data_IF_752922997722
#
_entry.id   IF_752922997722
#
_cell.length_a   1.000
_cell.length_b   1.000
_cell.length_c   1.000
_cell.angle_alpha   90.00
_cell.angle_beta   90.00
_cell.angle_gamma   90.00
#
_symmetry.space_group_name_H-M   'P 1'
#
loop_
_entity.id
_entity.type
_entity.pdbx_description
1 polymer ?
#
# COMPACT_ATOMS: atom_id res chain seq x y z
N UNK A 1 35.93 65.16 -36.41
CA UNK A 1 35.27 64.82 -37.65
C UNK A 1 34.64 63.52 -37.19
N UNK A 2 33.06 63.09 -36.83
CA UNK A 2 32.02 62.48 -37.39
C UNK A 2 31.82 61.20 -36.94
N UNK A 3 31.08 60.94 -35.91
CA UNK A 3 29.79 60.57 -35.48
C UNK A 3 29.12 59.59 -36.64
N UNK A 4 29.00 58.58 -36.12
CA UNK A 4 27.23 57.47 -36.00
C UNK A 4 26.68 57.63 -37.39
N UNK A 5 26.09 56.63 -37.54
CA UNK A 5 24.31 56.32 -36.95
C UNK A 5 23.78 54.55 -36.95
N UNK A 6 23.04 54.71 -36.10
CA UNK A 6 22.72 53.96 -35.71
C UNK A 6 21.10 53.38 -36.44
N UNK A 7 20.69 52.15 -36.48
CA UNK A 7 19.52 52.02 -36.21
C UNK A 7 18.66 51.80 -37.74
N UNK A 8 17.39 50.84 -38.50
CA UNK A 8 16.10 51.25 -37.78
C UNK A 8 15.66 50.13 -37.38
N UNK A 9 14.54 50.08 -36.32
CA UNK A 9 13.29 49.11 -36.66
C UNK A 9 12.26 49.50 -37.57
N UNK A 10 11.86 48.56 -37.70
CA UNK A 10 10.36 48.31 -38.32
C UNK A 10 9.27 47.43 -38.04
N UNK A 11 8.48 47.57 -37.04
CA UNK A 11 7.43 46.05 -36.71
C UNK A 11 6.41 46.93 -38.13
N UNK A 12 5.38 46.25 -38.64
CA UNK A 12 4.31 46.01 -38.22
C UNK A 12 3.60 44.23 -38.57
N UNK A 13 2.56 43.94 -37.92
CA UNK A 13 1.15 44.68 -37.82
C UNK A 13 0.75 43.51 -36.89
N UNK A 14 -0.41 43.84 -36.13
CA UNK A 14 -1.42 42.94 -35.38
C UNK A 14 -2.12 41.67 -35.70
N UNK A 15 -2.48 40.90 -35.37
CA UNK A 15 -3.80 40.27 -35.13
C UNK A 15 -3.99 40.19 -34.10
N UNK A 16 -5.36 40.90 -33.30
CA UNK A 16 -6.04 40.94 -32.29
C UNK A 16 -6.95 38.91 -31.72
N UNK A 17 -6.83 38.87 -31.15
CA UNK A 17 -7.81 38.13 -30.04
C UNK A 17 -7.74 37.89 -28.82
N UNK A 18 -9.01 38.82 -28.45
CA UNK A 18 -9.17 39.20 -26.71
C UNK A 18 -9.66 37.66 -26.37
N UNK A 19 -9.18 36.98 -25.44
CA UNK A 19 -9.91 36.30 -24.31
C UNK A 19 -10.37 37.10 -22.70
N UNK A 20 -10.97 37.22 -22.56
CA UNK A 20 -11.40 37.85 -21.25
C UNK A 20 -10.92 36.89 -20.08
N UNK A 21 -10.14 37.20 -19.19
CA UNK A 21 -9.28 36.47 -18.04
C UNK A 21 -10.30 37.47 -16.69
N UNK A 22 -11.16 36.26 -16.84
CA UNK A 22 -11.76 35.89 -15.23
C UNK A 22 -10.65 35.77 -14.45
N UNK A 23 -11.05 36.59 -13.02
CA UNK A 23 -9.80 36.28 -11.51
C UNK A 23 -9.96 35.04 -11.44
N UNK A 24 -8.76 34.08 -11.25
CA UNK A 24 -8.88 32.46 -10.72
C UNK A 24 -8.84 32.64 -9.27
N UNK A 25 -10.20 32.22 -8.90
CA UNK A 25 -10.26 31.98 -7.49
C UNK A 25 -8.89 30.87 -7.48
N UNK A 26 -8.96 31.32 -6.02
CA UNK A 26 -7.33 29.93 -4.91
C UNK A 26 -7.71 28.91 -4.60
N UNK A 27 -7.78 27.85 -5.65
CA UNK A 27 -8.10 26.50 -5.25
C UNK A 27 -7.79 25.86 -4.02
N UNK A 28 -8.28 25.55 -3.34
CA UNK A 28 -8.55 25.21 -1.99
C UNK A 28 -7.89 23.77 -1.93
N UNK A 29 -6.61 22.64 -2.34
CA UNK A 29 -6.26 22.21 -2.39
C UNK A 29 -6.63 21.45 -1.05
N UNK A 30 -7.68 20.74 -1.06
CA UNK A 30 -8.14 19.57 -0.03
C UNK A 30 -7.07 18.53 -0.38
N UNK A 31 -6.03 18.36 0.79
CA UNK A 31 -5.00 17.32 1.09
C UNK A 31 -5.68 16.28 1.32
N UNK A 32 -6.79 15.44 0.54
CA UNK A 32 -7.01 13.94 1.12
C UNK A 32 -6.12 13.29 1.82
N UNK A 33 -6.20 12.49 3.48
CA UNK A 33 -5.28 12.27 4.04
C UNK A 33 -4.87 10.64 2.97
N UNK A 34 -3.98 10.76 2.42
CA UNK A 34 -3.43 9.24 2.12
C UNK A 34 -3.36 8.76 2.80
N UNK A 35 -4.70 7.18 2.71
CA UNK A 35 -4.68 6.16 3.60
C UNK A 35 -3.49 5.27 3.11
N UNK A 36 -2.66 4.52 4.14
CA UNK A 36 -1.91 4.12 4.32
C UNK A 36 -2.24 2.37 2.97
N UNK A 37 -1.48 2.58 2.19
CA UNK A 37 -2.07 1.16 1.23
C UNK A 37 -1.41 0.07 1.81
N UNK A 38 -2.12 -0.83 2.91
CA UNK A 38 -1.56 -2.20 3.19
C UNK A 38 -1.39 -3.21 2.12
N UNK A 39 0.65 -3.10 1.90
CA UNK A 39 -0.04 -4.25 1.15
C UNK A 39 0.91 -5.09 1.59
N UNK A 40 0.07 -6.12 2.12
CA UNK A 40 0.49 -7.71 1.95
C UNK A 40 1.88 -8.23 1.47
N UNK A 41 2.50 -9.01 2.19
CA UNK A 41 3.93 -8.65 2.08
C UNK A 41 3.66 -10.17 0.59
N UNK A 42 4.50 -9.86 -0.61
CA UNK A 42 4.11 -10.51 -1.53
C UNK A 42 4.71 -12.16 -1.75
N UNK A 43 5.88 -12.24 -1.37
CA UNK A 43 6.65 -12.99 -0.97
C UNK A 43 7.14 -13.25 0.55
N UNK A 44 7.83 -14.96 0.72
CA UNK A 44 8.18 -15.11 2.23
C UNK A 44 9.31 -14.53 2.03
N UNK A 45 9.65 -14.09 3.27
CA UNK A 45 10.89 -13.33 3.81
C UNK A 45 12.22 -14.36 3.49
N UNK A 46 11.77 -15.42 3.42
CA UNK A 46 13.10 -16.65 3.29
C UNK A 46 13.71 -15.84 2.05
N UNK A 47 12.87 -15.80 1.11
CA UNK A 47 12.69 -16.03 -0.28
C UNK A 47 13.48 -13.92 -1.29
N UNK A 48 13.03 -13.42 -0.16
CA UNK A 48 13.61 -11.58 -0.18
C UNK A 48 14.94 -11.81 0.40
N UNK A 49 15.51 -12.62 0.87
CA UNK A 49 16.62 -13.22 2.05
C UNK A 49 17.83 -13.14 0.86
N UNK A 50 16.99 -14.31 -0.09
CA UNK A 50 18.01 -14.96 -1.00
C UNK A 50 18.56 -13.85 -2.10
N UNK A 51 17.27 -13.07 -2.20
CA UNK A 51 18.14 -12.00 -3.03
C UNK A 51 19.27 -10.93 -2.80
N UNK A 52 19.31 -11.03 -1.21
CA UNK A 52 20.42 -10.22 -0.80
C UNK A 52 21.80 -11.02 -0.37
N UNK A 53 21.69 -12.52 -1.01
CA UNK A 53 22.97 -13.05 -0.85
C UNK A 53 23.69 -12.54 -2.04
N UNK A 54 24.37 -11.47 -1.83
CA UNK A 54 25.35 -11.12 -2.73
C UNK A 54 26.77 -11.69 -2.64
N UNK A 55 27.20 -11.76 -1.12
CA UNK A 55 28.59 -12.59 -1.05
C UNK A 55 29.00 -14.01 -1.97
N UNK A 56 28.87 -14.64 -1.91
CA UNK A 56 28.98 -15.45 -3.46
C UNK A 56 29.25 -15.64 -4.60
N UNK A 57 28.26 -14.15 -5.02
CA UNK A 57 29.09 -13.66 -6.55
C UNK A 57 30.32 -12.76 -6.01
N UNK A 58 30.61 -12.11 -5.10
CA UNK A 58 31.56 -11.51 -5.12
C UNK A 58 33.06 -12.61 -5.06
N UNK A 59 32.68 -13.65 -4.26
CA UNK A 59 33.53 -14.57 -4.00
C UNK A 59 33.89 -14.84 -5.38
N UNK A 60 32.83 -15.82 -6.44
CA UNK A 60 33.27 -15.93 -8.02
C UNK A 60 34.09 -14.57 -8.48
N UNK A 61 34.11 -13.10 -8.26
CA UNK A 61 34.08 -12.33 -9.03
C UNK A 61 36.05 -12.63 -8.72
N UNK A 62 36.58 -12.78 -7.27
CA UNK A 62 38.15 -12.97 -6.76
C UNK A 62 38.17 -14.53 -7.35
N UNK A 63 37.72 -15.36 -7.22
CA UNK A 63 38.23 -16.69 -8.08
C UNK A 63 38.62 -16.64 -9.35
N UNK A 64 37.87 -15.67 -10.27
CA UNK A 64 37.91 -15.69 -11.61
C UNK A 64 39.10 -14.31 -11.97
N UNK A 65 39.28 -13.72 -11.10
CA UNK A 65 40.92 -12.48 -11.42
C UNK A 65 41.87 -13.13 -11.63
N UNK A 66 42.29 -14.51 -11.55
CA UNK A 66 43.28 -14.99 -11.96
C UNK A 66 43.08 -15.38 -13.59
N UNK A 67 41.62 -15.55 -13.81
CA UNK A 67 41.39 -16.06 -15.54
C UNK A 67 41.46 -14.70 -16.35
N UNK A 68 40.94 -14.87 -17.34
CA UNK A 68 41.12 -13.72 -18.58
C UNK A 68 39.85 -12.71 -18.30
N UNK A 69 40.29 -11.25 -18.67
CA UNK A 69 39.11 -9.96 -18.52
C UNK A 69 37.55 -10.62 -18.93
N UNK A 70 37.85 -10.91 -19.50
CA UNK A 70 36.04 -11.18 -20.19
C UNK A 70 35.53 -12.32 -19.22
N UNK A 71 36.28 -13.17 -18.88
CA UNK A 71 35.66 -14.17 -17.02
C UNK A 71 35.05 -12.96 -16.11
N UNK A 72 36.13 -13.01 -15.99
CA UNK A 72 36.11 -11.14 -14.96
C UNK A 72 34.78 -10.25 -14.89
N UNK A 73 34.49 -9.92 -16.18
CA UNK A 73 34.07 -8.91 -16.62
C UNK A 73 32.44 -9.51 -17.20
N UNK A 74 32.29 -10.53 -17.18
CA UNK A 74 31.20 -11.61 -16.78
C UNK A 74 30.48 -11.84 -15.39
N UNK A 75 31.48 -11.81 -15.00
CA UNK A 75 30.97 -12.52 -13.05
C UNK A 75 30.98 -11.17 -12.43
N UNK A 76 31.87 -10.10 -12.66
CA UNK A 76 31.31 -8.24 -12.07
C UNK A 76 29.69 -8.03 -12.59
N UNK A 77 29.37 -8.25 -14.28
CA UNK A 77 28.35 -7.71 -14.56
C UNK A 77 27.02 -8.88 -14.08
N UNK A 78 27.52 -10.03 -13.56
CA UNK A 78 26.28 -10.85 -13.24
C UNK A 78 26.49 -10.25 -11.46
N UNK A 79 27.05 -10.07 -10.85
CA UNK A 79 26.99 -9.05 -9.75
C UNK A 79 26.16 -8.14 -9.24
N UNK A 80 26.49 -7.16 -10.39
CA UNK A 80 25.73 -5.92 -10.60
C UNK A 80 23.90 -5.65 -10.81
N UNK A 81 24.09 -6.84 -12.05
CA UNK A 81 22.75 -7.07 -12.12
C UNK A 81 21.68 -7.53 -10.99
N UNK A 82 22.44 -8.82 -10.15
CA UNK A 82 21.50 -9.32 -8.67
C UNK A 82 22.05 -8.05 -7.73
N UNK A 83 22.72 -7.32 -7.40
CA UNK A 83 22.94 -5.73 -6.83
C UNK A 83 21.75 -5.27 -7.26
N UNK A 84 21.09 -4.68 -8.27
CA UNK A 84 20.55 -3.74 -8.87
C UNK A 84 18.69 -4.41 -8.69
N UNK A 85 18.87 -5.57 -8.47
CA UNK A 85 17.19 -6.51 -8.40
C UNK A 85 17.70 -6.18 -6.89
N UNK A 86 18.49 -5.96 -5.95
CA UNK A 86 18.77 -6.63 -4.82
C UNK A 86 17.94 -5.11 -4.12
N UNK A 87 18.50 -3.64 -4.56
CA UNK A 87 18.00 -3.06 -4.29
C UNK A 87 16.76 -2.17 -4.67
N UNK A 88 16.22 -3.18 -6.06
CA UNK A 88 15.07 -2.70 -6.34
C UNK A 88 13.88 -3.18 -5.25
N UNK A 89 14.34 -4.65 -4.73
CA UNK A 89 13.28 -5.49 -3.80
C UNK A 89 13.09 -4.41 -2.41
N UNK A 90 14.51 -3.93 -1.97
CA UNK A 90 14.61 -3.08 -0.53
C UNK A 90 13.68 -1.87 -0.43
N UNK A 91 13.86 -1.22 -1.74
CA UNK A 91 12.83 0.44 -1.65
C UNK A 91 11.04 -0.52 -2.13
N UNK A 92 11.56 -1.79 -2.28
CA UNK A 92 9.81 -1.99 -2.33
C UNK A 92 9.10 -2.48 -1.02
N UNK A 93 10.09 -2.79 0.03
CA UNK A 93 10.18 -3.16 1.49
C UNK A 93 9.24 -2.00 2.22
N UNK A 94 8.17 -2.39 3.02
CA UNK A 94 7.29 -1.22 3.45
C UNK A 94 8.05 -1.14 5.03
N UNK A 95 8.02 0.24 4.90
CA UNK A 95 8.97 0.86 6.05
C UNK A 95 10.47 1.37 6.29
N UNK A 96 11.46 0.60 4.78
CA UNK A 96 12.47 1.33 4.33
C UNK A 96 12.94 3.01 4.30
N UNK A 97 11.74 3.06 3.83
CA UNK A 97 11.94 4.97 4.24
C UNK A 97 11.79 5.84 5.65
N UNK A 98 11.70 4.58 6.75
CA UNK A 98 11.33 5.58 7.94
C UNK A 98 12.21 5.27 8.80
N UNK A 99 12.52 5.93 9.64
CA UNK A 99 13.61 6.28 10.97
C UNK A 99 12.94 5.03 11.74
N UNK A 100 13.49 4.20 12.48
CA UNK A 100 12.62 3.36 13.53
C UNK A 100 12.42 4.23 14.73
N UNK A 101 12.54 5.61 14.89
CA UNK A 101 11.60 6.73 15.55
C UNK A 101 10.29 6.49 15.57
N UNK A 102 10.06 6.87 14.21
CA UNK A 102 9.29 7.34 13.20
C UNK A 102 8.10 6.30 12.53
N UNK A 103 8.41 4.88 12.73
CA UNK A 103 8.25 3.46 12.61
C UNK A 103 7.31 3.24 14.19
N UNK A 104 8.11 3.55 14.91
CA UNK A 104 7.68 3.35 16.46
C UNK A 104 6.43 4.36 16.81
N UNK A 105 6.25 5.81 16.26
CA UNK A 105 5.20 5.96 16.30
C UNK A 105 4.22 6.13 15.58
N UNK A 106 4.27 5.36 14.61
CA UNK A 106 3.38 4.94 13.54
C UNK A 106 2.87 3.37 14.65
N UNK A 107 3.75 2.53 14.85
CA UNK A 107 2.98 1.60 15.43
C UNK A 107 2.18 1.98 16.39
N UNK A 108 2.27 3.20 17.32
CA UNK A 108 1.53 3.23 18.75
C UNK A 108 0.10 4.12 18.54
N UNK A 109 0.71 4.94 17.40
CA UNK A 109 -0.90 5.08 16.24
C UNK A 109 -1.45 4.33 16.17
N UNK A 110 -1.41 3.37 15.83
CA UNK A 110 -1.96 1.80 15.03
C UNK A 110 -2.65 1.45 16.37
N UNK A 111 -1.69 0.98 16.97
CA UNK A 111 -2.80 0.01 18.32
C UNK A 111 -3.56 1.37 19.16
N UNK A 112 -3.64 2.44 18.72
CA UNK A 112 -4.56 3.16 19.45
C UNK A 112 -5.77 3.29 18.91
N UNK A 113 -5.69 3.64 17.46
CA UNK A 113 -6.75 3.68 16.23
C UNK A 113 -7.54 2.23 16.71
N UNK A 114 -6.58 1.08 16.68
CA UNK A 114 -7.29 -0.65 17.01
C UNK A 114 -7.88 -0.81 18.19
N UNK A 115 -7.50 0.17 19.07
CA UNK A 115 -8.15 0.08 20.90
C UNK A 115 -9.48 0.77 20.70
N UNK A 116 -9.73 1.94 20.26
CA UNK A 116 -10.52 2.94 19.68
C UNK A 116 -11.91 1.89 18.79
N UNK A 117 -11.43 1.59 17.96
CA UNK A 117 -12.65 0.71 16.74
C UNK A 117 -12.60 -0.09 18.03
N UNK A 118 -11.71 -1.06 18.84
CA UNK A 118 -12.41 -2.33 19.21
C UNK A 118 -13.09 -1.34 20.44
N UNK A 119 -13.50 -0.62 21.30
CA UNK A 119 -14.11 0.04 22.13
C UNK A 119 -15.30 0.42 21.17
N UNK A 120 -15.36 0.78 19.91
CA UNK A 120 -16.64 1.10 19.53
C UNK A 120 -17.43 0.32 18.72
N UNK A 121 -16.54 -0.96 18.42
CA UNK A 121 -16.98 -2.58 18.08
C UNK A 121 -17.98 -3.08 19.16
N UNK A 122 -17.27 -2.90 20.62
CA UNK A 122 -18.06 -3.28 21.55
C UNK A 122 -19.51 -2.08 22.19
N UNK A 123 -19.24 -1.34 22.46
CA UNK A 123 -20.46 -0.16 22.23
C UNK A 123 -21.68 -0.42 21.57
N UNK A 124 -20.70 -0.37 20.73
CA UNK A 124 -22.11 -1.29 19.05
C UNK A 124 -22.81 -2.27 19.27
N UNK A 125 -21.91 -3.25 19.66
CA UNK A 125 -22.47 -4.58 20.43
C UNK A 125 -23.48 -4.53 21.60
N UNK A 126 -23.43 -3.62 22.42
CA UNK A 126 -24.05 -3.56 23.52
C UNK A 126 -25.06 -2.59 23.25
N UNK A 127 -25.51 -2.05 22.23
CA UNK A 127 -26.18 -0.50 21.95
C UNK A 127 -27.94 -1.38 21.60
N UNK A 128 -28.83 -1.14 22.37
CA UNK A 128 -30.08 -1.64 22.44
C UNK A 128 -30.55 -2.32 21.15
N UNK A 129 -30.26 -2.25 20.01
CA UNK A 129 -30.43 -2.48 18.92
C UNK A 129 -30.44 -3.71 18.45
N UNK A 130 -29.20 -3.95 18.93
CA UNK A 130 -28.62 -5.27 18.14
C UNK A 130 -28.63 -6.12 19.60
N UNK A 131 -29.49 -6.35 20.78
CA UNK A 131 -29.72 -7.09 21.56
C UNK A 131 -30.89 -7.71 21.50
N UNK A 132 -31.68 -6.89 21.00
CA UNK A 132 -33.33 -6.62 20.81
C UNK A 132 -33.88 -7.62 19.96
N UNK A 133 -32.92 -7.43 18.25
CA UNK A 133 -33.01 -8.48 17.29
C UNK A 133 -32.50 -9.54 17.72
N UNK A 134 -31.18 -9.88 18.40
CA UNK A 134 -30.89 -11.62 18.65
C UNK A 134 -31.93 -12.27 20.08
N UNK A 135 -33.01 -11.63 20.84
CA UNK A 135 -34.04 -12.25 21.81
C UNK A 135 -35.09 -12.64 20.77
N UNK A 136 -35.10 -11.81 19.89
CA UNK A 136 -36.70 -12.33 18.51
C UNK A 136 -36.38 -13.17 17.96
N UNK A 137 -35.28 -14.15 17.68
CA UNK A 137 -34.82 -15.30 17.15
C UNK A 137 -34.57 -17.09 17.79
N UNK A 138 -34.67 -17.22 19.18
CA UNK A 138 -34.90 -18.58 19.47
C UNK A 138 -36.31 -18.36 20.32
N UNK A 139 -37.11 -19.00 18.95
CA UNK A 139 -38.14 -19.94 19.35
C UNK A 139 -38.22 -21.04 20.38
N UNK A 140 -39.24 -20.72 21.04
CA UNK A 140 -39.37 -21.99 22.37
C UNK A 140 -39.22 -23.11 22.06
N UNK A 141 -38.49 -24.11 22.24
CA UNK A 141 -38.71 -25.83 21.94
C UNK A 141 -39.98 -26.22 22.62
N UNK A 142 -40.78 -26.27 22.23
CA UNK A 142 -41.91 -26.64 23.06
C UNK A 142 -41.06 -28.57 22.83
N UNK A 143 -40.89 -29.48 23.49
CA UNK A 143 -40.99 -30.77 23.79
C UNK A 143 -42.08 -31.38 24.75
N UNK A 144 -43.63 -30.97 23.61
CA UNK A 144 -44.85 -31.53 24.25
C UNK A 144 -44.56 -33.08 24.04
N UNK A 145 -44.28 -33.81 24.78
CA UNK A 145 -43.88 -35.18 25.01
C UNK A 145 -45.62 -35.90 25.77
N UNK A 146 -46.43 -36.01 24.22
CA UNK A 146 -47.56 -36.18 24.39
C UNK A 146 -48.12 -37.72 24.31
N UNK A 147 -47.61 -38.92 25.54
CA UNK A 147 -48.01 -40.13 25.61
C UNK A 147 -49.35 -40.56 25.25
N UNK A 148 -49.52 -40.73 24.34
CA UNK A 148 -50.94 -42.38 24.85
C UNK A 148 -52.01 -42.65 23.43
N UNK A 149 -51.59 -43.91 23.09
CA UNK A 149 -52.45 -45.09 23.05
C UNK A 149 -53.58 -44.80 22.24
N UNK A 150 -53.40 -45.53 20.90
CA UNK A 150 -54.82 -47.22 20.71
C UNK A 150 -56.22 -46.39 20.37
N UNK A 151 -55.96 -46.92 18.94
CA UNK A 151 -57.51 -47.71 18.15
C UNK A 151 -57.01 -48.27 16.81
N UNK A 152 -56.71 -49.14 16.35
CA UNK A 152 -57.27 -50.60 16.08
C UNK A 152 -58.77 -49.71 14.95
N UNK A 153 -58.56 -49.64 13.64
CA UNK A 153 -59.10 -50.71 12.71
C UNK A 153 -58.82 -50.91 11.76
N UNK A 154 -58.69 -52.63 11.73
CA UNK A 154 -59.00 -53.39 10.54
C UNK A 154 -59.34 -53.00 8.83
N UNK A 155 -58.64 -53.60 8.13
CA UNK A 155 -58.91 -54.27 6.81
C UNK A 155 -58.22 -54.45 6.28
N UNK A 156 -59.07 -56.10 5.69
CA UNK A 156 -58.09 -57.36 4.98
C UNK A 156 -57.98 -56.52 4.03
#
# INVERSE_FOLDING_TARGET
>A
MNVTPSTPITTPTQQQQQQQQQPAQPVQQQQQPQQPIEQEPTKPIEAILEEFQLFPLLLDIISRLKDDELEVSRAVNTFNERASEALKLLNTLPGVHRSPLEQENLRDSLKLKLEKKLDLIEKLKNHKLFTDQQQQQTPPINNNNNNNNNTDVEMK
#
